data_IF_767348835473
#
_entry.id   IF_767348835473
#
_cell.length_a   1.000
_cell.length_b   1.000
_cell.length_c   1.000
_cell.angle_alpha   90.00
_cell.angle_beta   90.00
_cell.angle_gamma   90.00
#
_symmetry.space_group_name_H-M   'P 1'
#
loop_
_entity.id
_entity.type
_entity.pdbx_description
1 polymer ?
#
# COMPACT_ATOMS: atom_id res chain seq x y z
N UNK A 1 5.97 -12.30 -13.33
CA UNK A 1 6.14 -11.06 -12.74
C UNK A 1 7.71 -11.29 -12.67
N UNK A 2 8.23 -9.69 -13.23
CA UNK A 2 9.64 -9.88 -13.65
C UNK A 2 10.42 -8.95 -12.85
N UNK A 3 11.49 -8.72 -12.03
CA UNK A 3 11.93 -8.02 -11.40
C UNK A 3 13.92 -7.60 -11.86
N UNK A 4 14.11 -6.41 -11.53
CA UNK A 4 15.44 -6.21 -12.10
C UNK A 4 15.86 -5.19 -10.82
N UNK A 5 16.72 -5.29 -10.26
CA UNK A 5 17.12 -4.84 -8.73
C UNK A 5 19.30 -4.47 -9.18
N UNK A 6 19.74 -4.00 -8.28
CA UNK A 6 20.82 -3.57 -7.83
C UNK A 6 21.37 -2.65 -7.21
N UNK A 7 22.35 -2.70 -6.45
CA UNK A 7 22.59 -2.31 -4.64
C UNK A 7 21.60 -0.69 -4.56
N UNK A 8 21.56 0.30 -5.90
CA UNK A 8 20.87 1.35 -5.78
C UNK A 8 19.76 1.44 -6.30
N UNK A 9 19.43 0.44 -7.08
CA UNK A 9 17.95 0.90 -8.00
C UNK A 9 16.71 -0.69 -8.07
N UNK A 10 16.01 -0.59 -7.62
CA UNK A 10 14.72 -1.16 -7.98
C UNK A 10 13.83 -1.47 -9.44
N UNK A 11 13.34 -2.75 -10.11
CA UNK A 11 12.19 -2.24 -10.70
C UNK A 11 11.39 -3.19 -11.04
N UNK A 12 10.15 -3.46 -10.13
CA UNK A 12 9.54 -4.46 -10.24
C UNK A 12 8.40 -3.99 -11.38
N UNK A 13 7.60 -5.71 -12.08
CA UNK A 13 6.49 -5.48 -12.88
C UNK A 13 5.83 -6.62 -12.32
N UNK A 14 4.97 -6.74 -12.94
CA UNK A 14 3.93 -8.01 -12.56
C UNK A 14 2.68 -7.72 -13.11
N UNK A 15 1.95 -9.27 -13.61
CA UNK A 15 0.65 -9.12 -14.78
C UNK A 15 -0.60 -10.24 -13.66
N UNK A 16 -1.47 -9.85 -12.85
CA UNK A 16 -2.02 -10.60 -11.58
C UNK A 16 -3.90 -11.13 -12.36
N UNK A 17 -3.81 -12.20 -12.55
CA UNK A 17 -5.82 -11.83 -12.76
C UNK A 17 -6.19 -12.30 -11.52
N UNK A 18 -7.12 -11.34 -11.03
CA UNK A 18 -7.58 -11.27 -9.64
C UNK A 18 -8.79 -12.47 -10.05
N UNK A 19 -9.38 -11.93 -10.60
CA UNK A 19 -11.09 -12.89 -11.08
C UNK A 19 -11.34 -13.33 -12.30
N UNK A 20 -11.40 -14.76 -12.56
CA UNK A 20 -11.90 -15.23 -14.06
C UNK A 20 -13.36 -15.71 -13.90
N UNK A 21 -14.53 -14.94 -14.71
CA UNK A 21 -15.72 -15.40 -14.59
C UNK A 21 -15.91 -15.80 -16.27
N UNK A 22 -16.82 -16.74 -16.88
CA UNK A 22 -17.41 -16.74 -18.44
C UNK A 22 -17.64 -15.06 -18.38
N UNK A 23 -17.83 -14.41 -18.08
CA UNK A 23 -18.37 -13.36 -18.85
C UNK A 23 -17.60 -11.87 -18.37
N UNK A 24 -16.75 -12.02 -17.01
CA UNK A 24 -16.20 -10.47 -17.10
C UNK A 24 -14.14 -11.30 -16.37
N UNK A 25 -12.93 -10.99 -16.36
CA UNK A 25 -12.19 -11.25 -15.90
C UNK A 25 -11.02 -9.42 -15.34
N UNK A 26 -11.36 -9.89 -14.41
CA UNK A 26 -10.32 -8.53 -13.85
C UNK A 26 -8.76 -9.34 -13.58
N UNK A 27 -8.35 -7.99 -14.07
CA UNK A 27 -6.76 -8.03 -13.74
C UNK A 27 -6.05 -6.82 -13.03
N UNK A 28 -4.92 -7.26 -12.65
CA UNK A 28 -3.91 -5.95 -11.86
C UNK A 28 -2.70 -6.34 -13.05
N UNK A 29 -2.49 -4.66 -13.55
CA UNK A 29 -0.98 -4.80 -13.64
C UNK A 29 -0.48 -3.61 -12.83
N UNK A 30 0.86 -4.43 -12.25
CA UNK A 30 1.53 -3.90 -11.47
C UNK A 30 2.97 -3.23 -12.27
N UNK A 31 3.41 -1.67 -11.65
CA UNK A 31 4.99 -1.51 -11.59
C UNK A 31 5.29 -1.15 -10.51
N UNK A 32 6.28 -1.41 -10.32
CA UNK A 32 7.15 -0.30 -9.05
C UNK A 32 8.72 -0.05 -9.63
N UNK A 33 9.10 1.02 -9.03
CA UNK A 33 10.46 1.57 -9.09
C UNK A 33 10.99 2.81 -8.20
N UNK A 34 11.98 2.16 -7.63
CA UNK A 34 12.86 3.05 -6.69
C UNK A 34 14.32 3.19 -6.51
N UNK A 35 14.79 3.90 -5.41
CA UNK A 35 16.25 3.87 -4.92
C UNK A 35 16.77 3.42 -3.85
N UNK A 36 17.57 2.86 -3.43
CA UNK A 36 18.30 2.95 -1.76
C UNK A 36 19.45 3.73 -2.08
N UNK A 37 19.75 4.60 -0.90
CA UNK A 37 20.50 5.36 -0.75
C UNK A 37 21.43 5.71 0.43
N UNK A 38 22.41 5.38 0.50
CA UNK A 38 23.03 5.63 2.02
C UNK A 38 23.17 6.98 2.33
N UNK A 39 23.53 8.21 3.33
CA UNK A 39 23.65 8.78 3.86
C UNK A 39 24.73 8.66 4.24
N UNK A 40 25.87 10.06 4.62
CA UNK A 40 26.93 9.90 5.16
C UNK A 40 27.05 9.54 6.83
N UNK A 41 25.95 9.74 7.45
CA UNK A 41 25.61 9.52 8.84
C UNK A 41 25.00 8.06 8.78
N UNK A 42 25.69 7.27 7.65
CA UNK A 42 25.36 5.75 7.28
C UNK A 42 23.34 5.37 8.04
N UNK A 43 22.84 6.38 7.71
CA UNK A 43 21.02 6.14 7.48
C UNK A 43 20.83 5.74 6.12
N UNK A 44 20.13 4.38 6.13
CA UNK A 44 19.23 4.22 4.72
C UNK A 44 17.96 5.18 4.44
N UNK A 45 18.15 5.42 2.83
CA UNK A 45 16.59 6.04 2.43
C UNK A 45 16.22 5.36 1.33
N UNK A 46 14.85 4.91 1.26
CA UNK A 46 14.65 4.30 0.30
C UNK A 46 13.16 5.15 -0.46
N UNK A 47 13.32 5.69 -1.59
CA UNK A 47 12.23 6.26 -2.64
C UNK A 47 12.03 5.27 -3.42
N UNK A 48 10.56 5.24 -3.79
CA UNK A 48 10.04 4.85 -5.02
C UNK A 48 8.36 5.72 -5.15
N UNK A 49 8.07 4.91 -6.54
CA UNK A 49 7.10 5.14 -6.74
C UNK A 49 6.66 3.54 -7.72
N UNK A 50 5.01 3.24 -7.37
CA UNK A 50 4.06 2.53 -8.13
C UNK A 50 3.16 2.72 -8.74
N UNK A 51 2.96 1.87 -9.61
CA UNK A 51 1.27 2.14 -10.72
C UNK A 51 0.77 1.12 -10.72
N UNK A 52 -0.27 0.95 -10.26
CA UNK A 52 -1.37 -0.07 -10.09
C UNK A 52 -2.44 -0.20 -11.36
N UNK A 53 -2.92 -0.65 -11.86
CA UNK A 53 -4.07 -0.17 -12.91
C UNK A 53 -4.57 -1.56 -12.76
N UNK A 54 -5.73 -1.89 -11.98
CA UNK A 54 -7.02 -2.74 -12.34
C UNK A 54 -8.23 -2.34 -13.46
N UNK A 55 -7.64 -3.34 -14.55
CA UNK A 55 -8.60 -3.35 -16.07
C UNK A 55 -10.28 -3.91 -15.36
N UNK A 56 -11.18 -3.64 -15.39
CA UNK A 56 -12.28 -4.05 -15.50
C UNK A 56 -13.12 -4.08 -14.19
N UNK A 57 -12.57 -2.85 -13.65
CA UNK A 57 -13.45 -2.62 -12.16
C UNK A 57 -14.73 -2.51 -12.57
N UNK A 58 -14.46 -1.12 -12.61
CA UNK A 58 -16.09 -0.46 -12.96
C UNK A 58 -16.92 -0.85 -13.96
N UNK A 59 -18.88 -1.36 -12.84
CA UNK A 59 -19.69 -1.81 -13.47
C UNK A 59 -19.65 -3.45 -12.87
N UNK A 60 -18.69 -4.10 -12.70
CA UNK A 60 -18.25 -5.59 -12.10
C UNK A 60 -18.46 -5.81 -10.33
N UNK A 61 -19.58 -6.91 -10.16
CA UNK A 61 -19.62 -6.91 -8.66
C UNK A 61 -18.08 -6.87 -7.78
N UNK A 62 -18.14 -5.91 -6.68
CA UNK A 62 -16.74 -5.69 -5.99
C UNK A 62 -16.22 -7.13 -5.53
N UNK A 63 -15.06 -7.74 -5.55
CA UNK A 63 -14.29 -8.57 -5.20
C UNK A 63 -14.54 -9.08 -3.72
N UNK A 64 -15.23 -10.08 -3.27
CA UNK A 64 -15.60 -10.60 -2.00
C UNK A 64 -16.34 -9.32 -1.39
N UNK A 65 -16.53 -8.71 -0.97
CA UNK A 65 -17.85 -7.25 -0.47
C UNK A 65 -16.91 -6.20 -0.81
N UNK A 66 -17.84 -4.99 -1.01
CA UNK A 66 -17.78 -3.52 -1.05
C UNK A 66 -16.29 -2.77 -0.21
N UNK A 67 -16.16 -3.63 0.86
CA UNK A 67 -15.08 -3.31 1.60
C UNK A 67 -14.70 -1.47 1.82
N UNK A 68 -15.93 -0.87 1.82
CA UNK A 68 -15.65 0.80 1.87
C UNK A 68 -15.38 1.56 0.71
N UNK A 69 -15.46 1.03 -0.66
CA UNK A 69 -15.80 1.41 -1.48
C UNK A 69 -16.83 2.25 -2.46
N UNK A 70 -17.19 2.63 -3.28
CA UNK A 70 -18.26 3.35 -3.77
C UNK A 70 -19.02 2.38 -4.96
N UNK A 71 -20.52 2.12 -5.00
CA UNK A 71 -20.97 1.07 -5.25
C UNK A 71 -22.26 1.93 -6.22
N UNK A 72 -22.36 1.81 -7.24
CA UNK A 72 -23.55 2.15 -8.18
C UNK A 72 -24.72 1.31 -7.40
N UNK A 73 -26.19 2.02 -8.10
CA UNK A 73 -27.03 1.26 -7.56
C UNK A 73 -27.89 -0.10 -7.74
N UNK A 74 -26.86 -0.68 -8.22
CA UNK A 74 -26.86 -2.25 -8.63
C UNK A 74 -25.92 -2.94 -8.43
N UNK A 75 -24.66 -2.51 -6.70
CA UNK A 75 -23.93 -3.01 -6.49
C UNK A 75 -22.76 -3.17 -7.22
N UNK A 76 -22.30 -2.66 -8.39
CA UNK A 76 -21.33 -2.50 -9.05
C UNK A 76 -20.43 -1.51 -8.54
N UNK A 77 -19.15 -1.58 -8.06
CA UNK A 77 -18.05 -0.75 -8.43
C UNK A 77 -18.26 0.36 -9.43
N UNK A 78 -18.54 1.70 -8.52
CA UNK A 78 -18.55 2.59 -9.38
C UNK A 78 -17.57 3.20 -10.07
N UNK A 79 -16.43 3.31 -9.72
CA UNK A 79 -15.24 3.97 -10.53
C UNK A 79 -13.92 2.63 -10.74
N UNK A 80 -13.52 2.50 -11.48
CA UNK A 80 -12.05 2.12 -12.38
C UNK A 80 -11.01 2.19 -11.29
N UNK A 81 -9.86 1.64 -11.54
CA UNK A 81 -8.52 1.93 -10.32
C UNK A 81 -7.19 1.70 -11.05
N UNK A 82 -7.12 3.42 -11.42
CA UNK A 82 -5.24 3.47 -11.83
C UNK A 82 -5.47 4.37 -10.86
N UNK A 83 -4.33 3.18 -9.55
CA UNK A 83 -3.75 4.12 -8.31
C UNK A 83 -2.13 3.91 -8.70
N UNK A 84 -2.13 4.97 -8.26
CA UNK A 84 -0.32 5.97 -8.05
C UNK A 84 0.17 5.98 -6.56
N UNK A 85 1.12 5.70 -6.38
CA UNK A 85 1.92 5.51 -5.09
C UNK A 85 2.82 6.25 -5.06
N UNK A 86 3.31 7.38 -4.05
CA UNK A 86 5.06 7.84 -3.89
C UNK A 86 5.39 7.02 -2.47
N UNK A 87 6.20 6.48 -2.17
CA UNK A 87 6.77 5.54 -0.97
C UNK A 87 8.16 6.60 -0.32
N UNK A 88 8.30 6.20 0.73
CA UNK A 88 9.51 6.94 1.24
C UNK A 88 9.38 5.87 2.67
N UNK A 89 10.86 5.15 2.77
CA UNK A 89 11.47 4.61 4.35
C UNK A 89 12.51 5.15 4.49
N UNK A 90 13.04 5.93 5.78
CA UNK A 90 14.31 6.10 6.52
C UNK A 90 14.48 5.09 7.27
N UNK A 91 15.46 4.30 7.89
CA UNK A 91 16.35 3.84 8.18
C UNK A 91 17.53 4.34 8.86
N UNK A 92 17.57 4.17 10.68
CA UNK A 92 18.89 4.65 10.96
C UNK A 92 18.76 4.03 12.35
N UNK A 93 20.23 3.82 12.73
CA UNK A 93 20.49 3.61 13.89
C UNK A 93 20.56 4.64 15.16
N UNK A 94 19.55 4.89 16.42
CA UNK A 94 20.30 5.35 17.67
C UNK A 94 20.49 4.83 18.40
N UNK A 95 21.25 4.77 19.14
CA UNK A 95 22.13 4.64 20.29
C UNK A 95 21.79 2.65 20.42
N UNK A 96 22.12 2.33 19.42
CA UNK A 96 22.04 0.55 19.30
C UNK A 96 20.79 0.24 19.24
N UNK A 97 19.82 0.88 18.78
CA UNK A 97 18.45 0.89 18.25
C UNK A 97 18.31 1.36 17.18
N UNK A 98 17.39 0.33 16.50
CA UNK A 98 16.99 0.56 15.25
C UNK A 98 15.64 1.19 14.66
N UNK A 99 16.02 2.36 14.30
CA UNK A 99 14.74 3.34 13.98
C UNK A 99 14.40 3.14 12.48
N UNK A 100 12.84 3.19 11.88
CA UNK A 100 12.72 2.96 10.80
C UNK A 100 11.28 4.08 10.59
N UNK A 101 11.36 4.96 9.88
CA UNK A 101 10.16 6.10 9.39
C UNK A 101 10.07 5.50 7.93
N UNK A 102 8.00 5.83 8.28
CA UNK A 102 7.54 5.38 6.20
C UNK A 102 6.96 6.43 6.37
N UNK A 103 6.60 6.87 4.98
CA UNK A 103 5.64 7.48 4.28
C UNK A 103 5.29 6.73 2.83
N UNK A 104 3.59 6.76 3.22
CA UNK A 104 3.16 6.09 1.82
C UNK A 104 1.92 7.38 1.04
N UNK A 105 1.93 8.01 0.30
CA UNK A 105 0.52 8.38 -0.72
C UNK A 105 0.16 7.82 -1.45
N UNK A 106 -1.42 7.18 -1.93
CA UNK A 106 -1.62 7.24 -2.99
C UNK A 106 -3.18 7.93 -3.50
N UNK A 107 -2.99 7.76 -4.51
CA UNK A 107 -4.10 8.31 -5.51
C UNK A 107 -4.65 7.67 -6.39
N UNK A 108 -5.87 7.16 -6.85
CA UNK A 108 -6.66 6.94 -7.87
C UNK A 108 -7.18 7.84 -8.64
N UNK A 109 -6.36 7.54 -9.73
CA UNK A 109 -6.95 8.82 -10.87
C UNK A 109 -8.20 8.67 -11.79
N UNK A 110 -8.97 7.37 -11.47
CA UNK A 110 -10.03 7.01 -11.78
C UNK A 110 -11.36 7.45 -11.42
N UNK A 111 -11.20 7.49 -10.23
CA UNK A 111 -11.99 8.31 -9.27
C UNK A 111 -11.93 10.06 -9.20
N UNK A 112 -13.34 10.86 -9.02
CA UNK A 112 -13.62 12.41 -9.01
C UNK A 112 -13.36 12.80 -7.37
N UNK A 113 -13.32 11.89 -6.36
CA UNK A 113 -13.66 12.27 -5.16
C UNK A 113 -13.27 10.68 -4.37
N UNK A 114 -13.29 11.39 -2.84
CA UNK A 114 -12.48 10.48 -2.02
C UNK A 114 -11.52 9.36 -2.81
N UNK A 115 -10.38 9.51 -3.31
CA UNK A 115 -9.73 8.98 -4.12
C UNK A 115 -7.95 9.08 -3.53
N UNK A 116 -7.91 9.42 -2.38
CA UNK A 116 -6.44 9.72 -1.78
C UNK A 116 -6.37 8.68 -0.68
N UNK A 117 -5.20 8.44 -0.26
CA UNK A 117 -4.95 7.76 0.80
C UNK A 117 -3.67 8.05 1.35
N UNK A 118 -3.13 8.07 2.69
CA UNK A 118 -1.48 7.85 2.52
C UNK A 118 -1.68 7.33 4.63
N UNK A 119 -0.74 7.16 4.75
CA UNK A 119 -0.17 6.22 5.68
C UNK A 119 1.32 7.02 6.39
N UNK A 120 1.59 7.30 7.82
CA UNK A 120 3.07 7.62 7.78
C UNK A 120 3.25 7.04 9.20
N UNK A 121 4.58 6.43 9.70
CA UNK A 121 4.88 5.81 10.99
C UNK A 121 5.92 5.66 11.13
N UNK A 122 6.45 4.99 12.54
CA UNK A 122 7.55 4.89 12.99
C UNK A 122 7.58 3.31 13.78
N UNK A 123 8.90 2.88 13.86
CA UNK A 123 9.58 1.22 14.22
C UNK A 123 10.59 1.88 14.90
N UNK A 124 10.30 1.38 16.24
CA UNK A 124 11.47 1.42 17.44
C UNK A 124 12.04 0.22 17.61
N UNK A 125 13.19 -0.35 17.27
CA UNK A 125 13.44 -1.93 17.92
C UNK A 125 13.32 -2.85 16.36
N UNK A 126 13.71 -3.77 16.97
CA UNK A 126 13.53 -5.22 15.54
C UNK A 126 12.59 -6.43 16.61
N UNK A 127 11.94 -7.26 16.03
CA UNK A 127 11.84 -8.48 16.80
C UNK A 127 11.97 -9.48 15.70
N UNK A 128 13.40 -9.61 15.22
CA UNK A 128 13.32 -10.68 14.25
C UNK A 128 14.02 -11.80 15.36
N UNK A 129 14.63 -11.44 16.73
CA UNK A 129 15.50 -12.65 17.36
C UNK A 129 14.49 -12.64 18.52
N UNK A 130 14.71 -13.62 19.33
CA UNK A 130 14.15 -14.05 20.83
C UNK A 130 14.67 -13.03 21.23
N UNK A 131 13.89 -12.59 22.58
CA UNK A 131 14.29 -11.15 23.54
C UNK A 131 14.73 -10.09 22.57
N UNK A 132 14.28 -9.61 21.49
CA UNK A 132 14.09 -8.45 20.45
C UNK A 132 12.45 -7.96 21.18
N UNK A 133 12.36 -6.77 21.03
CA UNK A 133 11.17 -5.90 20.80
C UNK A 133 11.26 -4.81 20.14
N UNK A 134 10.11 -4.60 19.68
CA UNK A 134 9.25 -4.16 18.38
C UNK A 134 7.89 -3.17 18.65
N UNK A 135 8.24 -1.75 18.77
CA UNK A 135 7.10 -1.06 18.89
C UNK A 135 7.18 0.05 17.89
N UNK A 136 6.08 -0.34 17.22
CA UNK A 136 5.47 0.54 15.88
C UNK A 136 4.20 1.21 16.41
N UNK A 137 4.23 2.55 15.34
CA UNK A 137 2.87 3.29 15.33
C UNK A 137 3.17 3.88 14.69
N UNK A 138 1.42 4.06 13.49
CA UNK A 138 1.36 4.24 12.22
C UNK A 138 -0.15 5.35 12.00
N UNK A 139 -0.13 6.34 11.73
CA UNK A 139 -1.38 6.75 11.04
C UNK A 139 -1.49 6.17 9.90
N UNK A 140 -3.30 6.10 10.10
CA UNK A 140 -4.03 5.86 8.44
C UNK A 140 -4.70 6.88 8.10
N UNK A 141 -5.45 7.28 6.98
CA UNK A 141 -6.41 8.18 6.32
C UNK A 141 -6.25 7.26 4.56
N UNK A 142 -7.75 7.07 4.73
CA UNK A 142 -7.58 6.16 3.15
C UNK A 142 -8.99 6.17 2.86
N UNK A 143 -9.16 7.55 1.75
CA UNK A 143 -10.91 7.41 1.12
C UNK A 143 -11.42 5.95 0.81
N UNK A 144 -12.59 6.38 0.40
CA UNK A 144 -13.55 5.62 -0.24
C UNK A 144 -12.78 4.68 -1.61
N UNK A 145 -12.89 5.22 -2.60
CA UNK A 145 -12.18 5.13 -3.40
C UNK A 145 -10.27 5.06 -4.08
N UNK A 146 -9.54 5.38 -2.83
CA UNK A 146 -8.21 5.40 -3.00
C UNK A 146 -7.61 4.58 -3.13
N UNK A 147 -8.16 2.58 -2.96
CA UNK A 147 -7.43 1.68 -3.27
C UNK A 147 -8.84 1.02 -3.35
N UNK A 148 -8.42 -0.47 -4.02
CA UNK A 148 -9.89 -1.28 -3.78
C UNK A 148 -9.60 -1.48 -2.25
N UNK A 149 -10.38 -2.03 -1.49
CA UNK A 149 -10.62 -1.91 -0.02
C UNK A 149 -10.51 -3.30 0.24
N UNK A 150 -10.90 -4.33 -0.38
CA UNK A 150 -10.60 -5.72 -0.27
C UNK A 150 -9.52 -6.44 -0.47
N UNK A 151 -8.60 -5.58 -1.04
CA UNK A 151 -6.56 -5.41 -0.66
C UNK A 151 -6.51 -4.60 0.24
N UNK A 152 -6.97 -4.15 1.07
CA UNK A 152 -6.53 -2.87 2.33
C UNK A 152 -6.29 -4.24 3.86
N UNK A 153 -5.29 -3.70 4.28
CA UNK A 153 -4.26 -4.63 5.25
C UNK A 153 -5.24 -4.56 6.24
N UNK A 154 -5.84 -6.39 6.55
CA UNK A 154 -6.78 -6.46 7.44
C UNK A 154 -6.11 -6.23 9.16
N UNK A 155 -5.13 -5.98 9.14
CA UNK A 155 -4.69 -5.42 10.86
C UNK A 155 -5.06 -4.08 11.09
N UNK A 156 -5.82 -3.15 10.07
CA UNK A 156 -6.53 -2.04 10.12
C UNK A 156 -7.46 -1.89 9.95
N UNK A 157 -8.53 -1.22 10.97
CA UNK A 157 -9.69 -1.28 10.46
C UNK A 157 -10.70 -2.19 9.92
N UNK A 158 -10.00 -3.66 9.74
CA UNK A 158 -10.68 -4.98 9.39
C UNK A 158 -11.03 -4.79 7.92
N UNK A 159 -9.57 -4.28 7.69
CA UNK A 159 -9.19 -4.08 5.86
C UNK A 159 -10.61 -3.97 4.98
N UNK A 160 -10.46 -2.12 4.84
CA UNK A 160 -11.40 -1.83 4.63
C UNK A 160 -10.76 -0.27 3.53
N UNK A 161 -11.61 0.33 2.74
CA UNK A 161 -11.52 1.57 2.74
C UNK A 161 -12.03 2.18 3.34
N UNK A 162 -12.33 3.99 3.04
CA UNK A 162 -12.99 4.89 4.18
C UNK A 162 -12.49 4.47 5.50
N UNK A 163 -10.77 4.60 6.03
CA UNK A 163 -10.73 4.07 7.24
C UNK A 163 -9.63 5.10 7.71
N UNK A 164 -9.88 5.82 8.49
CA UNK A 164 -8.53 7.06 9.44
C UNK A 164 -8.79 6.40 11.13
N UNK A 165 -7.53 6.35 11.05
CA UNK A 165 -6.74 5.90 12.56
C UNK A 165 -5.17 6.10 12.91
N UNK A 166 -5.52 5.53 14.17
CA UNK A 166 -3.71 4.76 14.55
C UNK A 166 -4.06 3.60 15.22
N UNK A 167 -2.67 3.14 14.30
CA UNK A 167 -2.77 1.69 14.44
C UNK A 167 -1.48 1.50 15.49
N UNK A 168 -0.96 1.41 16.67
CA UNK A 168 0.00 0.37 17.31
C UNK A 168 0.27 -0.47 17.80
N UNK A 169 1.29 -1.29 17.66
CA UNK A 169 2.09 -2.35 17.45
C UNK A 169 3.08 -2.95 18.49
N UNK A 170 3.07 -3.81 19.68
CA UNK A 170 3.92 -4.26 20.16
C UNK A 170 4.26 -5.50 20.34
N UNK A 171 5.23 -6.05 19.70
CA UNK A 171 5.96 -6.93 19.33
C UNK A 171 6.86 -7.43 20.25
N UNK A 172 7.37 -9.19 20.66
CA UNK A 172 8.17 -9.34 21.25
C UNK A 172 8.39 -11.08 20.98
#
# INVERSE_FOLDING_TARGET
VMFITNERLFMNTGVTVIERSSDNSTSLFSFQSGGNFTLDNSAKVKLGYSVFKYNHAKGNQPFYKSKGNTLDDLGNYLNDYTIFELFAEYKHELYGMPVTAHLDWLKNNEANYQNTAYSAGIRLGASSKKHEREFSYTYHDTEKDAVIGAFSDSDFAGGVSDSKGHLIRDRY
#
